data_IF_442850055883
#
_entry.id   IF_442850055883
#
_cell.length_a   1.000
_cell.length_b   1.000
_cell.length_c   1.000
_cell.angle_alpha   90.00
_cell.angle_beta   90.00
_cell.angle_gamma   90.00
#
_symmetry.space_group_name_H-M   'P 1'
#
loop_
_entity.id
_entity.type
_entity.pdbx_description
1 polymer ?
#
# COMPACT_ATOMS: atom_id res chain seq x y z
N UNK A 1 -20.25 9.30 -6.37
CA UNK A 1 -20.22 8.78 -5.16
C UNK A 1 -18.74 7.55 -5.41
N UNK A 2 -17.91 7.47 -4.16
CA UNK A 2 -17.36 6.96 -4.18
C UNK A 2 -17.72 5.16 -3.47
N UNK A 3 -17.07 4.20 -4.15
CA UNK A 3 -16.89 2.86 -3.53
C UNK A 3 -16.02 1.85 -2.75
N UNK A 4 -16.05 1.04 -2.13
CA UNK A 4 -14.73 0.44 -1.80
C UNK A 4 -14.39 -0.37 -2.86
N UNK A 5 -12.93 -0.62 -2.42
CA UNK A 5 -12.18 -1.46 -3.43
C UNK A 5 -12.61 -2.93 -3.30
N UNK A 6 -12.83 -3.57 -4.32
CA UNK A 6 -13.37 -4.85 -4.25
C UNK A 6 -11.88 -5.55 -4.47
N UNK A 7 -11.52 -6.78 -3.66
CA UNK A 7 -10.37 -7.95 -3.76
C UNK A 7 -10.85 -8.89 -4.20
N UNK A 8 -9.50 -9.46 -4.49
CA UNK A 8 -9.85 -10.96 -4.69
C UNK A 8 -9.71 -11.38 -4.02
N UNK A 9 -9.54 -12.96 -3.64
CA UNK A 9 -9.48 -13.95 -2.77
C UNK A 9 -8.58 -13.58 -1.67
N UNK A 10 -7.28 -13.50 -2.00
CA UNK A 10 -5.70 -13.29 -1.86
C UNK A 10 -5.65 -11.70 -1.35
N UNK A 11 -6.28 -10.62 -1.36
CA UNK A 11 -6.53 -9.18 -0.93
C UNK A 11 -5.93 -8.62 -2.57
N UNK A 12 -5.85 -8.83 -3.14
CA UNK A 12 -5.40 -8.05 -4.16
C UNK A 12 -6.49 -7.73 -4.94
N UNK A 13 -6.19 -5.98 -5.30
CA UNK A 13 -7.39 -4.98 -5.78
C UNK A 13 -7.33 -5.41 -6.96
N UNK A 14 -8.87 -5.65 -7.47
CA UNK A 14 -9.63 -6.05 -8.47
C UNK A 14 -9.10 -5.08 -9.70
N UNK A 15 -8.38 -5.52 -10.46
CA UNK A 15 -7.96 -4.81 -11.64
C UNK A 15 -7.83 -5.55 -13.43
N UNK A 16 -8.47 -4.69 -14.34
CA UNK A 16 -8.09 -5.58 -15.49
C UNK A 16 -6.83 -5.69 -15.59
N UNK A 17 -5.63 -5.32 -15.22
CA UNK A 17 -4.29 -5.43 -15.19
C UNK A 17 -3.94 -6.63 -14.78
N UNK A 18 -4.63 -7.04 -14.10
CA UNK A 18 -4.23 -8.33 -13.42
C UNK A 18 -4.16 -9.42 -14.20
N UNK A 19 -5.06 -9.69 -15.32
CA UNK A 19 -4.72 -10.47 -16.55
C UNK A 19 -3.24 -10.67 -17.18
N UNK A 20 -2.39 -9.53 -16.98
CA UNK A 20 -1.34 -9.39 -17.67
C UNK A 20 -0.27 -10.01 -16.89
N UNK A 21 -0.69 -10.36 -15.36
CA UNK A 21 0.72 -10.76 -14.38
C UNK A 21 0.74 -12.37 -14.92
N UNK A 22 1.92 -12.90 -14.98
CA UNK A 22 2.34 -14.45 -14.92
C UNK A 22 2.12 -15.01 -13.44
N UNK A 23 2.00 -16.18 -13.45
CA UNK A 23 1.59 -17.08 -12.65
C UNK A 23 2.32 -16.59 -11.23
N UNK A 24 3.85 -16.23 -11.30
CA UNK A 24 4.83 -15.98 -10.10
C UNK A 24 4.24 -14.54 -9.76
N UNK A 25 3.77 -13.78 -10.77
CA UNK A 25 3.79 -11.96 -10.57
C UNK A 25 2.58 -11.92 -10.20
N UNK A 26 1.62 -13.18 -9.95
CA UNK A 26 0.57 -12.74 -9.27
C UNK A 26 0.50 -13.37 -8.25
N UNK A 27 1.44 -14.30 -7.89
CA UNK A 27 1.48 -14.59 -6.23
C UNK A 27 2.48 -13.59 -5.27
N UNK A 28 3.55 -13.00 -6.21
CA UNK A 28 3.45 -11.67 -5.72
C UNK A 28 2.76 -10.57 -5.69
N UNK A 29 2.29 -10.20 -6.18
CA UNK A 29 1.06 -9.38 -6.68
C UNK A 29 0.05 -9.28 -5.49
N UNK A 30 -0.34 -10.58 -4.82
CA UNK A 30 -1.35 -10.95 -3.52
C UNK A 30 -0.72 -10.42 -2.48
N UNK A 31 0.71 -10.20 -2.44
CA UNK A 31 1.20 -9.67 -0.85
C UNK A 31 1.46 -8.05 -1.04
N UNK A 32 0.83 -7.36 -1.77
CA UNK A 32 0.99 -5.81 -1.81
C UNK A 32 0.28 -5.22 -0.92
N UNK A 33 -1.30 -6.18 -0.63
CA UNK A 33 -2.28 -5.50 0.18
C UNK A 33 -1.72 -5.88 1.81
N UNK A 34 -1.17 -7.07 2.16
CA UNK A 34 -0.67 -7.40 3.61
C UNK A 34 0.21 -6.68 3.93
N UNK A 35 1.31 -6.22 3.17
CA UNK A 35 2.35 -4.91 3.46
C UNK A 35 1.09 -3.81 3.85
N UNK A 36 0.12 -3.52 2.66
CA UNK A 36 -0.23 -1.47 2.89
C UNK A 36 -0.97 -1.95 4.12
N UNK A 37 -2.01 -2.78 4.24
CA UNK A 37 -2.86 -2.84 5.65
C UNK A 37 -2.31 -2.98 6.62
N UNK A 38 -0.92 -3.82 7.52
CA UNK A 38 -0.34 -3.95 8.25
C UNK A 38 0.50 -2.51 8.76
N UNK A 39 0.66 -2.10 7.57
CA UNK A 39 1.50 -0.16 7.70
C UNK A 39 0.50 0.69 7.76
N UNK A 40 -0.80 0.53 7.85
CA UNK A 40 -1.75 1.29 8.44
C UNK A 40 -2.09 1.15 9.38
N UNK A 41 -2.11 -0.34 9.81
CA UNK A 41 -2.14 -0.64 11.85
C UNK A 41 -1.62 -0.20 12.48
N UNK A 42 0.17 -0.52 12.04
CA UNK A 42 1.00 0.50 13.09
C UNK A 42 0.86 1.93 12.61
N UNK A 43 0.68 2.32 11.87
CA UNK A 43 0.18 4.00 11.76
C UNK A 43 -0.56 4.53 12.75
N UNK A 44 -2.19 3.73 12.65
CA UNK A 44 -3.18 4.20 13.62
C UNK A 44 -2.61 3.56 15.00
N UNK A 45 -2.06 2.65 15.63
CA UNK A 45 -0.85 2.90 16.50
C UNK A 45 -0.15 3.85 17.08
N UNK A 46 0.48 4.64 16.25
CA UNK A 46 1.01 5.89 16.38
C UNK A 46 2.74 5.43 16.32
N UNK A 47 2.77 4.58 15.16
CA UNK A 47 4.43 4.55 14.79
C UNK A 47 4.37 5.16 13.89
N UNK A 48 6.12 5.85 13.87
CA UNK A 48 6.57 7.10 13.18
C UNK A 48 6.15 6.72 11.65
N UNK A 49 6.00 7.34 10.59
CA UNK A 49 6.13 7.59 9.15
C UNK A 49 7.30 7.02 8.62
N UNK A 50 7.93 7.85 8.78
CA UNK A 50 9.23 7.41 8.15
C UNK A 50 9.77 6.00 8.36
N UNK A 51 9.90 5.40 9.78
CA UNK A 51 10.38 4.23 9.74
C UNK A 51 9.00 3.20 9.34
N UNK A 52 7.62 3.43 9.08
CA UNK A 52 6.98 2.45 8.70
C UNK A 52 7.11 3.01 6.99
N UNK A 53 7.34 3.66 6.13
CA UNK A 53 7.87 3.38 5.24
C UNK A 53 8.80 3.02 4.72
N UNK A 54 9.95 2.90 5.28
CA UNK A 54 11.12 2.03 5.22
C UNK A 54 10.81 0.85 5.36
N UNK A 55 10.48 0.28 6.29
CA UNK A 55 10.01 -1.20 6.76
C UNK A 55 9.19 -1.46 5.11
N UNK A 56 8.03 -0.97 4.88
CA UNK A 56 6.87 -0.90 4.06
C UNK A 56 7.55 -1.07 2.89
N UNK A 57 8.94 -0.60 2.18
CA UNK A 57 9.95 -0.40 1.48
C UNK A 57 10.02 -1.77 1.25
N UNK A 58 11.40 -2.29 2.23
CA UNK A 58 11.94 -3.21 2.08
C UNK A 58 10.87 -4.75 2.44
N UNK A 59 9.40 -4.68 3.06
CA UNK A 59 8.98 -5.51 2.57
C UNK A 59 8.32 -6.32 1.17
N UNK A 60 7.74 -4.87 0.76
CA UNK A 60 7.55 -5.13 -0.69
C UNK A 60 9.01 -5.58 -1.63
N UNK A 61 9.95 -5.00 -1.43
CA UNK A 61 11.16 -5.81 -2.05
C UNK A 61 11.79 -7.35 -1.59
N UNK A 62 11.30 -7.40 -0.50
CA UNK A 62 11.75 -8.77 0.08
C UNK A 62 10.36 -9.87 -0.52
N UNK A 63 9.25 -8.98 -1.10
CA UNK A 63 7.77 -10.09 -1.32
C UNK A 63 8.15 -10.40 -2.92
N UNK A 64 9.66 -9.86 -3.84
CA UNK A 64 9.93 -9.86 -4.92
C UNK A 64 8.86 -9.06 -5.78
N UNK A 65 9.15 -7.50 -5.75
CA UNK A 65 8.97 -6.85 -6.85
C UNK A 65 9.67 -6.40 -7.51
N UNK A 66 9.77 -5.81 -8.55
CA UNK A 66 10.87 -6.09 -9.54
C UNK A 66 11.06 -4.52 -9.18
N UNK A 67 10.19 -3.76 -8.83
CA UNK A 67 10.69 -2.16 -8.66
C UNK A 67 9.28 -1.30 -8.03
N UNK A 68 9.85 -0.62 -6.84
CA UNK A 68 8.66 -0.13 -6.44
C UNK A 68 8.63 1.43 -6.51
N UNK A 69 7.79 2.05 -7.26
CA UNK A 69 7.70 3.74 -8.15
C UNK A 69 7.41 4.74 -6.79
N UNK A 70 6.61 4.11 -6.38
CA UNK A 70 6.64 4.77 -4.73
C UNK A 70 5.74 4.30 -3.63
N UNK A 71 6.20 4.63 -2.58
CA UNK A 71 4.97 4.24 -1.33
C UNK A 71 5.06 5.53 -0.15
N UNK A 72 3.88 6.02 0.32
CA UNK A 72 3.92 7.19 0.92
C UNK A 72 2.64 7.12 2.00
N UNK A 73 2.62 8.06 2.82
CA UNK A 73 1.37 8.26 3.54
C UNK A 73 1.62 9.75 3.15
N UNK A 74 -0.34 9.58 2.96
CA UNK A 74 -0.61 11.05 2.45
C UNK A 74 -1.93 11.49 3.41
N UNK A 75 -2.40 13.03 3.68
CA UNK A 75 -3.83 13.19 3.88
C UNK A 75 -4.69 12.92 3.53
N UNK A 76 -5.61 12.65 3.51
CA UNK A 76 -6.88 11.81 2.90
C UNK A 76 -7.82 12.97 2.43
N UNK A 77 -7.58 14.25 2.61
CA UNK A 77 -8.44 15.80 1.92
C UNK A 77 -7.48 16.22 1.11
N UNK A 78 -6.29 16.17 1.06
CA UNK A 78 -5.57 17.17 0.46
C UNK A 78 -3.98 16.76 -0.42
N UNK A 79 -4.12 15.29 0.08
CA UNK A 79 -2.87 14.56 -0.39
C UNK A 79 -1.54 14.85 0.30
N UNK A 80 -1.73 15.94 1.05
CA UNK A 80 -0.51 16.43 1.63
C UNK A 80 1.05 15.18 1.99
N UNK A 81 2.04 15.31 2.03
CA UNK A 81 3.01 14.71 2.34
C UNK A 81 2.86 14.40 4.09
N UNK A 82 2.70 13.26 4.79
CA UNK A 82 2.59 13.29 6.80
C UNK A 82 4.46 13.49 6.51
N UNK A 83 4.57 14.17 7.55
CA UNK A 83 5.70 14.10 8.47
C UNK A 83 6.30 12.94 9.12
N UNK A 84 7.45 13.11 9.45
CA UNK A 84 8.12 11.82 9.48
C UNK A 84 8.02 11.09 11.14
N UNK A 85 7.13 11.70 11.61
CA UNK A 85 6.14 11.45 13.38
C UNK A 85 5.42 10.84 13.22
N UNK A 86 4.64 10.24 14.26
CA UNK A 86 3.27 9.80 13.82
C UNK A 86 2.27 10.55 12.91
N UNK A 87 0.93 9.77 12.93
CA UNK A 87 0.02 10.62 11.67
C UNK A 87 -0.73 11.15 12.87
N UNK A 88 -1.23 12.80 12.18
CA UNK A 88 -1.58 13.65 12.90
C UNK A 88 -2.90 13.89 12.21
N UNK A 89 -3.77 13.38 11.48
CA UNK A 89 -4.78 13.81 10.47
C UNK A 89 -5.34 12.51 9.76
N UNK A 90 -6.58 12.27 9.62
CA UNK A 90 -7.02 11.47 8.89
C UNK A 90 -6.20 10.92 6.93
N UNK A 91 -4.91 9.84 7.54
CA UNK A 91 -4.53 9.65 5.82
C UNK A 91 -4.67 8.49 5.61
N UNK A 92 -3.96 8.13 4.57
CA UNK A 92 -3.86 7.11 3.60
C UNK A 92 -2.21 6.52 3.09
N UNK A 93 -1.97 5.44 3.24
CA UNK A 93 -1.06 4.98 2.17
C UNK A 93 -1.24 4.64 0.85
N UNK A 94 -0.58 5.24 -0.05
CA UNK A 94 -0.51 5.16 -1.22
C UNK A 94 0.95 3.75 -1.56
N UNK A 95 0.54 3.10 -2.78
CA UNK A 95 1.21 2.12 -3.03
C UNK A 95 1.30 2.18 -4.92
N UNK A 96 2.64 2.42 -5.51
CA UNK A 96 2.35 2.03 -6.70
C UNK A 96 3.98 0.67 -7.09
N UNK A 97 4.08 -0.58 -7.62
CA UNK A 97 4.87 -1.24 -7.41
C UNK A 97 4.86 -2.28 -8.99
N UNK A 98 5.77 -2.51 -9.74
CA UNK A 98 6.08 -3.28 -10.83
C UNK A 98 6.18 -4.70 -10.18
N UNK A 99 5.57 -5.68 -11.18
CA UNK A 99 5.91 -6.67 -11.36
C UNK A 99 5.67 -7.30 -12.91
N UNK A 100 6.39 -7.86 -13.31
CA UNK A 100 6.91 -7.99 -14.89
C UNK A 100 7.05 -7.07 -15.41
N UNK A 101 5.95 -6.74 -15.91
CA UNK A 101 5.45 -5.45 -17.01
C UNK A 101 4.19 -4.72 -16.41
N UNK A 102 3.44 -5.06 -15.51
CA UNK A 102 2.60 -5.16 -14.81
C UNK A 102 2.97 -3.64 -13.88
N UNK A 103 2.15 -2.34 -13.73
CA UNK A 103 2.08 -1.63 -12.73
C UNK A 103 1.21 -1.64 -12.03
N UNK A 104 1.24 -2.21 -10.82
CA UNK A 104 -0.20 -2.41 -9.81
C UNK A 104 -0.08 -0.67 -8.93
N UNK A 105 -1.42 -0.40 -8.44
CA UNK A 105 -1.78 0.38 -7.27
C UNK A 105 -2.46 -0.24 -7.10
N UNK A 106 -2.39 0.09 -5.49
CA UNK A 106 -3.56 0.36 -4.37
C UNK A 106 -3.30 1.21 -3.41
N UNK A 107 -4.36 1.40 -2.24
CA UNK A 107 -4.24 2.06 -0.96
C UNK A 107 -5.04 2.07 0.00
N UNK A 108 -4.98 2.38 1.15
CA UNK A 108 -4.93 1.63 2.49
C UNK A 108 -5.50 2.66 3.46
N UNK A 109 -6.59 3.43 3.59
CA UNK A 109 -6.76 4.32 5.28
C UNK A 109 -6.05 3.88 5.74
N UNK A 110 -5.70 4.72 6.59
CA UNK A 110 -4.83 5.25 8.37
C UNK A 110 -6.39 5.69 9.29
N UNK A 111 -6.91 4.75 10.01
CA UNK A 111 -7.97 5.31 10.43
C UNK A 111 -7.12 5.26 12.02
N UNK A 112 -7.27 6.96 12.30
CA UNK A 112 -7.38 7.21 13.81
C UNK A 112 -8.34 6.52 14.72
N UNK A 113 -7.72 5.91 15.93
CA UNK A 113 -8.29 5.50 17.09
C UNK A 113 -9.31 6.46 17.37
N UNK A 114 -10.45 6.32 17.67
CA UNK A 114 -11.00 7.53 18.28
C UNK A 114 -10.43 8.12 20.31
#
# INVERSE_FOLDING_TARGET
IGAPILREADGLAMSSRNAYLSAEGRAVAGRLNGVISAMAEKLAGGAAVDATVADGKSAIESAGFDRLDYLEVRSSDLLEPMGPGPVTKPSRVFVAAITGKTRLIDNWPVEMGA
#
